data_IF_943963651403
#
_entry.id   IF_943963651403
#
_cell.length_a   1.000
_cell.length_b   1.000
_cell.length_c   1.000
_cell.angle_alpha   90.00
_cell.angle_beta   90.00
_cell.angle_gamma   90.00
#
_symmetry.space_group_name_H-M   'P 1'
#
loop_
_entity.id
_entity.type
_entity.pdbx_description
1 polymer ?
#
# COMPACT_ATOMS: atom_id res chain seq x y z
N UNK A 1 -21.83 -3.10 52.81
CA UNK A 1 -20.86 -3.17 52.19
C UNK A 1 -21.32 -3.56 50.51
N UNK A 2 -21.05 -2.99 49.64
CA UNK A 2 -21.50 -3.28 47.97
C UNK A 2 -20.90 -3.48 47.40
N UNK A 3 -20.62 -4.71 47.11
CA UNK A 3 -19.93 -5.14 45.90
C UNK A 3 -20.18 -4.90 44.95
N UNK A 4 -19.13 -3.73 44.04
CA UNK A 4 -19.61 -2.83 42.86
C UNK A 4 -18.59 -4.02 41.80
N UNK A 5 -19.65 -4.98 40.87
CA UNK A 5 -19.07 -5.51 39.98
C UNK A 5 -19.11 -4.52 38.59
N UNK A 6 -17.60 -4.25 38.90
CA UNK A 6 -17.05 -3.42 37.14
C UNK A 6 -17.01 -4.70 36.35
N UNK A 7 -18.11 -5.08 35.80
CA UNK A 7 -18.12 -5.69 34.18
C UNK A 7 -17.38 -4.44 33.16
N UNK A 8 -16.10 -5.36 33.01
CA UNK A 8 -15.16 -4.61 31.72
C UNK A 8 -15.67 -5.56 30.57
N UNK A 9 -16.13 -4.26 29.57
CA UNK A 9 -16.97 -4.37 28.49
C UNK A 9 -15.07 -5.48 27.71
N UNK A 10 -15.93 -6.40 27.28
CA UNK A 10 -15.20 -7.15 25.56
C UNK A 10 -14.94 -5.58 25.01
N UNK A 11 -13.31 -4.86 24.89
CA UNK A 11 -12.77 -4.08 24.19
C UNK A 11 -12.97 -2.72 25.21
N UNK A 12 -12.86 -2.18 26.51
CA UNK A 12 -12.10 -1.20 26.83
C UNK A 12 -10.96 -0.67 25.86
N UNK A 13 -11.13 0.32 25.02
CA UNK A 13 -10.15 0.95 23.85
C UNK A 13 -8.31 0.76 24.13
N UNK A 14 -8.02 0.10 23.37
CA UNK A 14 -6.65 -0.58 23.26
C UNK A 14 -6.11 -1.52 24.49
N UNK A 15 -6.91 -2.11 25.55
CA UNK A 15 -6.50 -2.93 26.62
C UNK A 15 -6.01 -4.30 26.29
N UNK A 16 -4.85 -4.72 26.36
CA UNK A 16 -4.40 -6.14 26.40
C UNK A 16 -4.99 -6.76 26.36
N UNK A 17 -5.75 -8.24 25.72
CA UNK A 17 -6.94 -9.22 25.84
C UNK A 17 -6.30 -10.51 26.82
N UNK A 18 -4.62 -10.57 27.15
CA UNK A 18 -4.18 -11.41 27.94
C UNK A 18 -3.83 -10.73 29.49
N UNK A 19 -2.99 -9.64 29.86
CA UNK A 19 -2.84 -9.06 31.01
C UNK A 19 -3.39 -7.89 30.94
N UNK A 20 -4.82 -7.72 30.53
CA UNK A 20 -5.86 -6.44 30.76
C UNK A 20 -4.86 -5.00 31.04
N UNK A 21 -3.83 -5.13 30.46
CA UNK A 21 -3.22 -3.77 31.03
C UNK A 21 -3.77 -2.64 29.63
N UNK A 22 -3.50 -1.28 30.01
CA UNK A 22 -3.61 -0.94 28.96
C UNK A 22 -2.12 -0.02 28.40
N UNK A 23 -1.56 0.43 29.69
CA UNK A 23 -0.18 0.50 29.42
C UNK A 23 1.09 0.30 28.59
N UNK A 24 0.56 -1.22 28.65
CA UNK A 24 1.57 -2.43 28.15
C UNK A 24 1.77 -2.37 26.64
N UNK A 25 0.73 -1.96 26.02
CA UNK A 25 0.09 -1.89 24.46
C UNK A 25 0.42 -0.35 23.45
N UNK A 26 0.49 -1.03 22.34
CA UNK A 26 1.09 0.19 21.37
C UNK A 26 0.52 -0.19 19.94
N UNK A 27 0.27 0.90 18.99
CA UNK A 27 -0.16 0.55 17.76
C UNK A 27 1.29 -0.25 17.35
N UNK A 28 0.90 -0.76 16.51
CA UNK A 28 2.11 -1.35 15.54
C UNK A 28 2.66 -0.57 14.64
N UNK A 29 2.52 0.39 14.20
CA UNK A 29 2.64 1.55 13.30
C UNK A 29 4.13 2.79 14.24
N UNK A 30 3.58 2.72 15.00
CA UNK A 30 4.42 3.51 16.26
C UNK A 30 5.58 2.39 16.40
N UNK A 31 5.44 1.18 17.06
CA UNK A 31 6.77 0.13 16.97
C UNK A 31 7.76 0.89 15.84
N UNK A 32 6.50 -0.25 14.25
CA UNK A 32 7.44 -0.43 13.63
C UNK A 32 8.62 1.01 12.83
N UNK A 33 7.82 2.50 13.00
CA UNK A 33 8.40 3.60 12.61
C UNK A 33 9.18 4.15 13.79
N UNK A 34 9.44 3.86 15.21
CA UNK A 34 10.12 4.19 15.79
C UNK A 34 11.45 3.40 15.82
N UNK A 35 11.41 2.21 15.18
CA UNK A 35 13.02 1.43 15.24
C UNK A 35 13.41 1.16 13.52
N UNK A 36 12.25 1.59 12.54
CA UNK A 36 12.85 2.11 11.15
C UNK A 36 13.51 2.86 10.36
N UNK A 37 13.60 3.90 11.52
CA UNK A 37 14.21 4.92 10.66
C UNK A 37 13.30 6.04 10.04
N UNK A 38 12.35 5.77 9.76
CA UNK A 38 11.59 6.10 8.40
C UNK A 38 9.81 6.87 8.81
N UNK A 39 9.92 7.93 9.64
CA UNK A 39 8.77 8.31 10.17
C UNK A 39 8.32 9.17 9.23
N UNK A 40 7.06 9.84 8.62
CA UNK A 40 6.57 11.06 8.40
C UNK A 40 6.29 11.80 9.74
N UNK A 41 6.16 12.94 9.54
CA UNK A 41 6.30 14.35 10.18
C UNK A 41 5.39 14.27 10.71
N UNK A 42 4.31 13.78 10.16
CA UNK A 42 3.05 13.86 11.09
C UNK A 42 3.41 12.91 12.35
N UNK A 43 3.36 11.48 11.79
CA UNK A 43 3.47 10.19 12.83
C UNK A 43 4.36 10.57 13.86
N UNK A 44 5.84 11.08 13.61
CA UNK A 44 6.36 11.80 14.45
C UNK A 44 6.38 13.03 15.21
N UNK A 45 5.06 13.86 15.07
CA UNK A 45 4.46 14.96 15.93
C UNK A 45 4.07 14.33 16.34
N UNK A 46 2.63 13.24 16.21
CA UNK A 46 1.95 12.89 17.12
C UNK A 46 2.52 11.97 18.26
N UNK A 47 3.99 11.48 18.21
CA UNK A 47 4.92 10.30 19.12
C UNK A 47 5.28 11.32 19.91
N UNK A 48 5.71 12.36 19.50
CA UNK A 48 6.37 13.49 20.48
C UNK A 48 5.73 14.23 21.48
N UNK A 49 4.31 14.82 21.00
CA UNK A 49 2.89 14.80 21.34
C UNK A 49 2.91 14.00 23.08
N UNK A 50 2.61 12.59 22.26
CA UNK A 50 2.19 11.67 23.73
C UNK A 50 3.66 11.45 24.49
N UNK A 51 4.72 11.76 24.06
CA UNK A 51 5.90 11.59 24.85
C UNK A 51 5.89 12.94 25.74
N UNK A 52 5.52 14.22 24.80
CA UNK A 52 5.67 15.86 25.86
C UNK A 52 4.81 15.62 27.31
N UNK A 53 3.19 14.72 27.11
CA UNK A 53 2.56 14.58 27.88
C UNK A 53 2.82 13.31 29.02
N UNK A 54 3.67 13.04 28.75
CA UNK A 54 4.21 12.06 29.84
C UNK A 54 3.83 10.57 29.60
N UNK A 55 2.68 10.30 28.87
CA UNK A 55 1.89 9.49 28.63
C UNK A 55 2.76 7.93 27.99
N UNK A 56 4.16 8.78 27.98
CA UNK A 56 5.64 7.01 27.51
C UNK A 56 6.32 6.80 28.38
N UNK A 57 5.65 6.15 29.21
CA UNK A 57 6.98 5.30 30.15
C UNK A 57 7.87 4.92 29.49
N UNK A 58 8.90 4.58 30.10
CA UNK A 58 10.58 3.71 29.07
C UNK A 58 9.79 2.42 28.41
N UNK A 59 10.01 2.22 27.36
CA UNK A 59 9.15 1.15 26.49
C UNK A 59 9.52 -0.29 27.03
N UNK A 60 8.47 -1.01 27.84
CA UNK A 60 8.84 -2.55 28.22
C UNK A 60 9.64 -3.28 27.24
N UNK A 61 10.70 -3.59 27.57
CA UNK A 61 11.67 -4.39 26.58
C UNK A 61 10.42 -6.19 26.14
N UNK A 62 10.22 -6.12 25.12
CA UNK A 62 9.20 -7.10 24.37
C UNK A 62 9.64 -8.51 25.51
N UNK A 63 9.12 -9.21 25.93
CA UNK A 63 9.07 -10.22 27.14
C UNK A 63 9.90 -11.51 25.83
N UNK A 64 11.32 -11.97 26.26
CA UNK A 64 11.61 -12.92 25.51
C UNK A 64 12.25 -12.47 24.37
N UNK A 65 12.08 -11.90 23.44
CA UNK A 65 12.48 -11.52 22.61
C UNK A 65 13.55 -9.48 22.18
N UNK A 66 13.66 -10.02 21.05
CA UNK A 66 14.53 -8.83 20.48
C UNK A 66 13.72 -7.30 20.13
N UNK A 67 13.82 -6.45 20.09
CA UNK A 67 13.13 -5.09 19.18
C UNK A 67 13.11 -5.48 17.93
N UNK A 68 14.50 -5.76 17.38
CA UNK A 68 14.75 -6.21 16.26
C UNK A 68 13.87 -7.02 15.51
N UNK A 69 13.88 -8.11 15.63
CA UNK A 69 13.02 -9.12 15.68
C UNK A 69 11.24 -9.33 15.15
N UNK A 70 10.76 -8.04 16.62
CA UNK A 70 9.81 -7.78 16.72
C UNK A 70 9.06 -7.07 15.48
N UNK A 71 10.25 -6.03 15.26
CA UNK A 71 10.15 -5.43 14.56
C UNK A 71 10.24 -5.57 12.84
N UNK A 72 11.07 -6.21 12.57
CA UNK A 72 10.75 -7.11 11.31
C UNK A 72 9.99 -8.29 10.92
N UNK A 73 9.07 -8.68 11.72
CA UNK A 73 8.03 -9.81 11.92
C UNK A 73 6.87 -8.57 11.70
N UNK A 74 6.59 -7.75 12.53
CA UNK A 74 5.18 -6.23 12.68
C UNK A 74 5.49 -5.68 11.33
N UNK A 75 6.61 -5.59 10.67
CA UNK A 75 6.79 -4.66 9.64
C UNK A 75 5.52 -4.73 8.47
N UNK A 76 5.01 -3.77 7.98
CA UNK A 76 4.25 -3.51 7.24
C UNK A 76 4.68 -4.15 5.84
N UNK A 77 3.94 -4.66 4.89
CA UNK A 77 4.64 -5.63 3.55
C UNK A 77 4.85 -4.32 2.56
N UNK A 78 5.60 -4.18 2.22
CA UNK A 78 6.12 -3.70 0.88
C UNK A 78 5.19 -3.12 0.04
N UNK A 79 5.12 -1.97 -0.46
CA UNK A 79 4.20 -0.92 -1.33
C UNK A 79 4.68 -2.03 -2.80
N UNK A 80 3.57 -2.15 -3.74
CA UNK A 80 4.09 -2.51 -4.71
C UNK A 80 4.47 -0.86 -6.19
N UNK A 81 5.86 -0.95 -6.36
CA UNK A 81 6.39 -0.47 -7.16
C UNK A 81 5.66 0.18 -8.47
N UNK A 82 5.12 1.09 -8.80
CA UNK A 82 5.10 1.11 -10.32
C UNK A 82 5.73 0.61 -11.16
N UNK A 83 5.64 -0.01 -12.33
CA UNK A 83 6.76 -0.48 -13.10
C UNK A 83 7.23 1.01 -14.09
N UNK A 84 8.47 0.68 -14.54
CA UNK A 84 8.97 1.89 -15.23
C UNK A 84 8.19 1.80 -16.57
N UNK A 85 8.22 0.65 -17.28
CA UNK A 85 7.13 0.60 -18.43
C UNK A 85 5.51 1.83 -18.23
N UNK A 86 5.14 1.10 -17.25
CA UNK A 86 3.40 2.44 -17.01
C UNK A 86 4.22 3.98 -17.01
N UNK A 87 5.54 3.96 -16.91
CA UNK A 87 5.76 5.84 -17.15
C UNK A 87 5.40 6.09 -18.15
N UNK A 88 5.80 5.65 -19.39
CA UNK A 88 6.02 5.74 -21.02
C UNK A 88 4.75 5.70 -21.92
N UNK A 89 3.87 4.02 -20.80
CA UNK A 89 3.05 3.94 -21.74
C UNK A 89 1.51 5.39 -21.85
N UNK A 90 1.63 6.14 -21.11
CA UNK A 90 0.58 7.04 -20.83
C UNK A 90 0.77 7.94 -22.51
N UNK A 91 1.00 8.04 -23.43
CA UNK A 91 0.35 8.96 -24.53
C UNK A 91 -0.75 8.42 -24.47
N UNK A 92 -2.09 9.80 -24.06
CA UNK A 92 -3.43 9.58 -24.21
C UNK A 92 -3.64 9.03 -25.30
N UNK A 93 -4.68 8.11 -25.19
CA UNK A 93 -5.48 7.24 -26.55
C UNK A 93 -5.88 8.38 -26.96
N UNK A 94 -6.51 9.84 -26.84
CA UNK A 94 -7.19 11.08 -27.31
C UNK A 94 -6.28 11.18 -28.47
N UNK A 95 -4.86 11.83 -27.92
CA UNK A 95 -3.98 11.72 -28.83
C UNK A 95 -3.40 11.18 -29.81
N UNK A 96 -3.35 9.46 -29.72
CA UNK A 96 -3.44 8.97 -30.84
C UNK A 96 -4.72 8.96 -31.84
N UNK A 97 -5.83 8.94 -31.03
CA UNK A 97 -7.26 9.40 -31.73
C UNK A 97 -7.57 10.28 -32.75
N UNK A 98 -6.53 11.35 -32.27
CA UNK A 98 -6.41 12.70 -33.17
C UNK A 98 -5.37 12.64 -34.20
N UNK A 99 -4.21 12.34 -33.88
CA UNK A 99 -3.13 11.83 -34.88
C UNK A 99 -3.78 10.97 -35.83
N UNK A 100 -4.34 9.53 -35.87
CA UNK A 100 -4.96 9.10 -36.65
C UNK A 100 -5.95 9.72 -37.71
N UNK A 101 -6.67 10.30 -37.04
CA UNK A 101 -7.86 11.09 -37.97
C UNK A 101 -7.24 12.04 -38.81
N UNK A 102 -6.20 13.12 -38.46
CA UNK A 102 -5.33 13.46 -39.10
C UNK A 102 -4.62 12.66 -40.17
N UNK A 103 -4.15 12.16 -40.15
CA UNK A 103 -3.42 10.75 -40.76
C UNK A 103 -4.19 10.73 -42.14
N UNK A 104 -5.67 9.95 -41.69
CA UNK A 104 -6.46 9.51 -42.80
C UNK A 104 -7.38 10.92 -43.45
N UNK A 105 -7.03 12.14 -42.69
CA UNK A 105 -7.60 13.21 -43.75
C UNK A 105 -6.54 13.56 -44.53
N UNK A 106 -5.44 12.93 -44.36
CA UNK A 106 -4.17 13.54 -45.53
C UNK A 106 -3.93 12.48 -46.30
N UNK A 107 -4.22 10.99 -46.02
CA UNK A 107 -4.17 10.07 -46.80
C UNK A 107 -5.04 9.67 -47.93
N UNK A 108 -6.01 10.80 -47.42
CA UNK A 108 -7.41 10.73 -48.38
C UNK A 108 -7.18 12.13 -49.77
N UNK A 109 -6.28 13.12 -49.21
CA UNK A 109 -6.14 13.90 -49.99
C UNK A 109 -5.13 13.91 -50.59
N UNK A 110 -3.85 13.28 -50.20
CA UNK A 110 -2.80 12.42 -50.95
C UNK A 110 -2.95 11.59 -52.69
N UNK A 111 -4.18 10.45 -52.02
CA UNK A 111 -4.68 9.46 -52.86
C UNK A 111 -5.15 10.30 -53.84
N UNK A 112 -5.81 11.39 -54.02
CA UNK A 112 -6.26 12.41 -55.00
C UNK A 112 -5.51 13.26 -55.78
N UNK A 113 -4.36 12.90 -55.90
CA UNK A 113 -3.17 13.90 -56.26
C UNK A 113 -1.56 12.59 -57.09
N UNK A 114 -1.90 11.57 -56.18
CA UNK A 114 -0.37 10.87 -56.35
C UNK A 114 -0.78 9.44 -56.59
N UNK A 115 -0.24 8.66 -57.67
CA UNK A 115 -0.17 6.79 -57.43
C UNK A 115 -0.14 6.43 -56.31
N UNK A 116 -0.54 5.22 -56.12
CA UNK A 116 -0.48 5.19 -54.83
C UNK A 116 0.69 4.30 -54.41
N UNK A 117 2.00 4.11 -54.76
CA UNK A 117 2.96 3.65 -54.45
C UNK A 117 3.89 4.45 -53.60
N UNK A 118 3.49 5.71 -54.16
CA UNK A 118 4.20 7.04 -53.37
C UNK A 118 3.44 7.16 -51.97
N UNK A 119 1.99 7.51 -52.20
CA UNK A 119 1.30 7.48 -50.64
C UNK A 119 1.52 6.55 -49.77
N UNK A 120 1.89 4.92 -50.33
CA UNK A 120 2.15 3.98 -49.42
C UNK A 120 3.45 4.23 -48.59
N UNK A 121 4.43 4.54 -49.61
CA UNK A 121 5.95 4.71 -49.01
C UNK A 121 5.88 5.94 -48.13
N UNK A 122 4.90 6.97 -48.25
CA UNK A 122 4.73 8.14 -47.38
C UNK A 122 4.56 7.71 -45.77
N UNK A 123 3.63 6.90 -45.84
CA UNK A 123 2.60 6.57 -44.55
C UNK A 123 3.39 5.01 -44.02
N UNK A 124 4.07 4.45 -44.48
CA UNK A 124 4.51 3.31 -44.13
C UNK A 124 5.28 3.56 -42.56
N UNK A 125 6.01 4.62 -42.39
CA UNK A 125 6.79 4.65 -41.41
C UNK A 125 5.44 5.38 -40.16
N UNK A 126 4.48 6.12 -40.45
CA UNK A 126 3.62 6.23 -39.37
C UNK A 126 2.46 5.15 -38.83
N UNK A 127 2.62 4.51 -40.22
CA UNK A 127 1.72 2.92 -40.05
C UNK A 127 2.52 1.87 -38.73
N UNK A 128 3.95 2.23 -39.05
CA UNK A 128 4.66 0.92 -38.25
C UNK A 128 4.78 1.74 -36.53
N UNK A 129 4.83 3.42 -36.42
CA UNK A 129 5.21 3.53 -35.71
C UNK A 129 3.53 3.67 -34.76
N UNK A 130 2.87 3.67 -35.26
CA UNK A 130 1.02 3.60 -34.61
C UNK A 130 1.07 2.27 -34.50
N UNK A 131 1.73 1.30 -35.13
CA UNK A 131 1.31 -0.28 -34.66
C UNK A 131 2.11 -0.41 -33.47
N UNK A 132 3.20 0.00 -32.84
CA UNK A 132 4.21 -0.52 -32.62
C UNK A 132 3.83 0.45 -30.89
N UNK A 133 3.33 1.70 -30.93
CA UNK A 133 2.92 2.55 -30.22
C UNK A 133 1.42 1.75 -29.87
N UNK A 134 0.45 1.59 -30.17
CA UNK A 134 -0.28 1.05 -30.08
C UNK A 134 -0.69 -0.40 -29.48
N UNK A 135 0.55 -1.37 -29.81
CA UNK A 135 0.65 -2.63 -28.88
C UNK A 135 1.92 -2.08 -27.55
N UNK A 136 2.34 -1.49 -27.73
CA UNK A 136 2.99 -1.04 -26.19
C UNK A 136 1.74 -0.46 -25.17
N UNK A 137 0.64 0.53 -25.83
CA UNK A 137 -0.25 1.12 -24.80
C UNK A 137 -1.27 -0.05 -24.59
N UNK A 138 -1.45 -1.14 -25.11
CA UNK A 138 -2.60 -2.12 -24.77
C UNK A 138 -1.54 -3.08 -23.84
N UNK A 139 -0.29 -3.60 -24.31
CA UNK A 139 0.60 -4.20 -23.10
C UNK A 139 0.79 -3.06 -21.95
N UNK A 140 0.88 -1.77 -21.74
CA UNK A 140 0.89 -0.94 -20.57
C UNK A 140 -0.64 -1.25 -19.87
N UNK A 141 -1.56 -1.30 -20.78
CA UNK A 141 -2.83 -1.12 -20.19
C UNK A 141 -2.96 -2.51 -19.04
N UNK A 142 -2.46 -3.86 -19.85
CA UNK A 142 -2.63 -4.80 -19.14
C UNK A 142 -1.91 -4.75 -17.60
N UNK A 143 -0.37 -4.44 -17.83
CA UNK A 143 0.20 -3.96 -16.92
C UNK A 143 -0.86 -2.93 -15.73
N UNK A 144 -0.86 -2.10 -16.17
CA UNK A 144 -1.59 -0.98 -15.52
C UNK A 144 -2.94 -1.61 -14.71
N UNK A 145 -3.71 -2.16 -15.12
CA UNK A 145 -4.89 -3.66 -14.36
C UNK A 145 -4.02 -4.20 -13.65
N UNK A 146 -3.05 -5.10 -13.48
CA UNK A 146 -1.91 -5.81 -12.73
C UNK A 146 -2.03 -4.97 -11.64
N UNK A 147 -1.54 -3.97 -12.13
CA UNK A 147 -0.66 -2.62 -11.00
C UNK A 147 -1.91 -2.33 -9.53
N UNK A 148 -2.60 -1.75 -10.42
CA UNK A 148 -3.97 -1.30 -9.78
C UNK A 148 -4.39 -2.32 -9.13
N UNK A 149 -4.53 -3.75 -9.49
CA UNK A 149 -5.06 -4.88 -8.62
C UNK A 149 -4.29 -5.37 -7.29
N UNK A 150 -2.95 -5.18 -7.79
CA UNK A 150 -2.20 -5.64 -6.58
C UNK A 150 -1.80 -3.87 -5.48
N UNK A 151 -2.57 -2.90 -6.29
CA UNK A 151 -2.13 -1.97 -4.76
C UNK A 151 -3.50 -1.89 -4.29
N UNK A 152 -4.84 -2.21 -4.55
CA UNK A 152 -5.51 -2.34 -3.87
C UNK A 152 -5.77 -3.20 -2.95
N UNK A 153 -5.19 -4.96 -2.98
CA UNK A 153 -5.06 -5.58 -2.34
C UNK A 153 -3.97 -5.47 -1.53
N UNK A 154 -2.85 -4.44 -1.73
CA UNK A 154 -1.84 -3.94 -1.01
C UNK A 154 -2.72 -3.32 -0.02
N UNK A 155 -3.53 -2.12 -0.56
CA UNK A 155 -4.42 -1.14 0.16
C UNK A 155 -4.99 -1.62 1.42
N UNK A 156 -5.66 -3.23 1.48
CA UNK A 156 -6.44 -4.03 2.01
C UNK A 156 -5.65 -4.11 3.13
N UNK A 157 -4.93 -5.02 2.84
CA UNK A 157 -3.45 -5.30 3.77
C UNK A 157 -2.52 -4.37 4.72
N UNK A 158 -2.96 -3.07 4.24
CA UNK A 158 -2.38 -2.02 4.86
C UNK A 158 -3.33 -1.91 6.29
N UNK A 159 -4.79 -1.34 5.67
CA UNK A 159 -5.71 -0.94 6.61
C UNK A 159 -5.86 -2.01 7.16
N UNK A 160 -5.80 -3.33 7.42
CA UNK A 160 -5.62 -4.88 8.49
C UNK A 160 -4.32 -4.58 9.05
N UNK A 161 -3.66 -3.75 8.65
CA UNK A 161 -2.10 -3.61 10.12
C UNK A 161 -2.00 -2.53 10.57
N UNK A 162 -2.72 -1.48 9.68
CA UNK A 162 -3.18 -0.04 10.78
C UNK A 162 -3.79 -0.34 11.90
N UNK A 163 -4.94 -1.32 12.03
CA UNK A 163 -5.55 -1.90 13.09
C UNK A 163 -4.64 -2.54 14.20
N UNK A 164 -3.54 -3.20 14.05
CA UNK A 164 -3.22 -3.86 14.76
C UNK A 164 -2.16 -3.26 15.84
N UNK A 165 -2.59 -3.68 16.91
CA UNK A 165 -1.88 -3.28 18.26
C UNK A 165 -1.07 -4.50 18.55
N UNK A 166 0.26 -4.42 19.63
CA UNK A 166 1.13 -5.03 20.04
C UNK A 166 1.39 -4.97 21.73
N UNK A 167 1.09 -5.97 22.51
CA UNK A 167 1.63 -5.64 23.72
C UNK A 167 2.81 -6.38 23.98
N UNK A 168 3.68 -5.59 24.64
CA UNK A 168 5.09 -6.28 24.44
C UNK A 168 5.11 -6.84 25.90
N UNK A 169 4.27 -6.75 26.77
CA UNK A 169 4.00 -7.49 28.27
C UNK A 169 4.34 -9.17 27.90
N UNK A 170 2.97 -9.65 26.66
CA UNK A 170 2.71 -10.77 26.64
C UNK A 170 2.96 -11.21 25.35
N UNK A 171 4.34 -10.41 24.50
CA UNK A 171 4.30 -10.63 22.73
C UNK A 171 3.28 -10.96 22.29
N UNK A 172 2.34 -10.66 22.19
CA UNK A 172 1.04 -10.55 21.20
C UNK A 172 0.56 -9.29 20.11
N UNK A 173 0.04 -9.69 19.65
CA UNK A 173 -0.43 -8.95 18.76
C UNK A 173 -2.14 -8.84 18.85
N UNK A 174 -2.49 -8.03 18.36
CA UNK A 174 -4.72 -8.27 18.31
C UNK A 174 -4.90 -6.71 17.94
N UNK A 175 -6.52 -6.86 17.63
CA UNK A 175 -6.77 -5.83 17.07
C UNK A 175 -8.36 -5.59 17.84
N UNK A 176 -8.49 -4.07 18.09
CA UNK A 176 -9.31 -3.74 18.91
C UNK A 176 -10.86 -4.00 18.60
N UNK A 177 -11.55 -4.80 19.46
CA UNK A 177 -13.30 -5.19 19.19
C UNK A 177 -12.94 -6.70 18.70
N UNK A 178 -11.55 -7.49 18.54
CA UNK A 178 -11.95 -8.53 18.07
C UNK A 178 -10.94 -9.48 19.20
N UNK A 179 -11.62 -10.60 18.94
CA UNK A 179 -10.99 -11.65 19.95
C UNK A 179 -9.39 -12.47 19.60
N UNK A 180 -9.04 -12.16 18.36
CA UNK A 180 -8.27 -12.84 17.27
C UNK A 180 -6.70 -11.91 18.50
N UNK A 181 -6.19 -13.51 18.94
CA UNK A 181 -4.48 -12.92 19.36
C UNK A 181 -3.75 -13.47 18.25
N UNK A 182 -2.74 -13.03 18.02
CA UNK A 182 -1.70 -13.39 17.02
C UNK A 182 -0.23 -13.02 17.67
N UNK A 183 0.84 -14.09 17.33
CA UNK A 183 1.82 -13.83 17.65
C UNK A 183 2.92 -13.37 17.15
N UNK A 184 3.58 -12.37 17.06
CA UNK A 184 4.42 -11.49 15.79
C UNK A 184 4.60 -12.54 14.49
N UNK A 185 4.93 -13.25 15.10
CA UNK A 185 5.54 -14.30 13.43
C UNK A 185 4.26 -14.71 12.63
N UNK A 186 3.45 -14.99 13.46
CA UNK A 186 1.76 -15.18 12.72
C UNK A 186 1.66 -13.92 11.98
N UNK A 187 1.63 -12.80 12.33
CA UNK A 187 1.18 -11.13 11.56
C UNK A 187 1.74 -11.63 10.38
N UNK A 188 2.38 -11.87 9.47
CA UNK A 188 2.81 -12.10 8.20
C UNK A 188 1.47 -12.96 7.36
N UNK A 189 0.98 -14.07 7.84
CA UNK A 189 0.30 -14.83 7.85
C UNK A 189 -1.33 -14.49 7.55
N UNK A 190 -1.29 -13.85 8.82
CA UNK A 190 -2.74 -12.97 9.03
C UNK A 190 -2.74 -11.82 8.12
N UNK A 191 -1.55 -10.74 7.44
CA UNK A 191 -1.65 -9.97 6.52
C UNK A 191 -2.41 -10.65 5.03
N UNK A 192 -1.78 -11.61 4.87
CA UNK A 192 -1.79 -12.11 2.97
C UNK A 192 -2.95 -12.56 3.26
N UNK A 193 -3.93 -13.64 4.36
CA UNK A 193 -5.17 -13.97 4.07
C UNK A 193 -6.21 -13.02 4.34
N UNK A 194 -6.61 -13.67 3.40
CA UNK A 194 -7.77 -12.71 2.84
C UNK A 194 -9.71 -12.85 3.81
#
# INVERSE_FOLDING_TARGET
>A
MSTVSVRIPIGAEGTCPRCKQMDATQKVSVITHAFANALTPAEFEAISFSRSRGEITDWASPRGTLWEIVTKQLALPERPVKPWSLRFAMTSQRDQWLFAIVLFALSFFLFSRLPLPDVVRLFAPFIITFGTVGGLGSYGRKKQKEYDTELIAWGAIKSKWSGLRYCARDNIVFIIGQELVLQPDQVQAFLKSH
#
